data_IF_530378529007
#
_entry.id   IF_530378529007
#
_cell.length_a   1.000
_cell.length_b   1.000
_cell.length_c   1.000
_cell.angle_alpha   90.00
_cell.angle_beta   90.00
_cell.angle_gamma   90.00
#
_symmetry.space_group_name_H-M   'P 1'
#
loop_
_entity.id
_entity.type
_entity.pdbx_description
1 polymer ?
#
# COMPACT_ATOMS: atom_id res chain seq x y z
N UNK A 1 1.54 10.26 -18.98
CA UNK A 1 1.51 9.86 -17.48
C UNK A 1 2.22 10.77 -16.30
N UNK A 2 1.73 11.80 -15.83
CA UNK A 2 2.73 12.27 -14.78
C UNK A 2 3.08 11.67 -13.91
N UNK A 3 4.10 11.46 -13.43
CA UNK A 3 4.61 10.68 -12.10
C UNK A 3 4.09 11.68 -10.98
N UNK A 4 2.75 10.88 -10.06
CA UNK A 4 2.07 11.04 -9.46
C UNK A 4 3.20 10.40 -8.37
N UNK A 5 3.97 11.52 -7.37
CA UNK A 5 4.80 10.99 -6.12
C UNK A 5 4.63 9.92 -5.36
N UNK A 6 4.07 8.78 -5.72
CA UNK A 6 3.80 7.64 -4.61
C UNK A 6 4.93 7.43 -3.62
N UNK A 7 4.57 7.79 -2.31
CA UNK A 7 5.77 7.63 -1.10
C UNK A 7 4.97 5.93 -0.45
N UNK A 8 5.68 4.86 -0.24
CA UNK A 8 5.58 4.24 0.67
C UNK A 8 5.18 4.71 2.11
N UNK A 9 4.70 4.59 2.77
CA UNK A 9 3.63 4.83 4.24
C UNK A 9 4.24 4.01 4.91
N UNK A 10 3.85 2.21 4.71
CA UNK A 10 3.73 1.12 5.54
C UNK A 10 2.82 -0.21 4.88
N UNK A 11 3.62 -1.44 5.55
CA UNK A 11 3.27 -2.36 5.28
C UNK A 11 2.61 -3.24 6.58
N UNK A 12 1.40 -3.73 5.96
CA UNK A 12 0.65 -3.88 7.22
C UNK A 12 0.03 -5.84 6.83
N UNK A 13 -0.48 -6.21 7.68
CA UNK A 13 -1.23 -7.44 7.77
C UNK A 13 -2.45 -7.57 7.94
N UNK A 14 -3.22 -8.11 7.07
CA UNK A 14 -5.07 -8.23 7.20
C UNK A 14 -5.39 -9.21 8.26
N UNK A 15 -5.65 -8.68 9.44
CA UNK A 15 -6.40 -9.78 10.42
C UNK A 15 -7.81 -10.53 10.01
N UNK A 16 -8.53 -10.41 9.13
CA UNK A 16 -9.16 -10.92 8.49
C UNK A 16 -8.74 -11.85 7.06
N UNK A 17 -7.55 -11.63 6.99
CA UNK A 17 -7.25 -12.74 5.42
C UNK A 17 -6.20 -14.46 6.28
N UNK A 18 -6.74 -15.23 5.77
CA UNK A 18 -5.64 -16.05 6.44
C UNK A 18 -4.45 -15.98 6.23
N UNK A 19 -3.59 -16.40 7.15
CA UNK A 19 -2.32 -16.49 6.64
C UNK A 19 -1.62 -17.59 5.93
N UNK A 20 -0.91 -17.03 5.09
CA UNK A 20 -0.60 -17.77 3.54
C UNK A 20 -1.44 -17.29 2.10
N UNK A 21 -2.54 -16.26 2.57
CA UNK A 21 -3.47 -16.05 1.22
C UNK A 21 -2.23 -14.63 0.69
N UNK A 22 -2.10 -15.01 -0.92
CA UNK A 22 -1.55 -13.85 -1.05
C UNK A 22 -2.22 -11.99 -0.97
N UNK A 23 -3.30 -12.58 -0.09
CA UNK A 23 -4.04 -11.38 -0.09
C UNK A 23 -3.55 -10.56 1.44
N UNK A 24 -2.92 -11.66 2.11
CA UNK A 24 -2.65 -11.66 3.65
C UNK A 24 -2.11 -9.97 3.98
N UNK A 25 -1.14 -9.62 3.00
CA UNK A 25 -0.23 -8.46 3.21
C UNK A 25 -0.70 -7.28 2.69
N UNK A 26 -0.64 -6.29 2.88
CA UNK A 26 -1.29 -5.21 2.17
C UNK A 26 0.19 -3.71 2.46
N UNK A 27 0.07 -3.02 1.35
CA UNK A 27 1.02 -2.13 1.48
C UNK A 27 0.11 -0.53 0.94
N UNK A 28 0.20 0.38 2.01
CA UNK A 28 -0.13 1.62 2.01
C UNK A 28 0.64 2.64 0.99
N UNK A 29 0.30 3.17 0.27
CA UNK A 29 0.77 4.41 -0.39
C UNK A 29 0.33 5.59 -0.23
N UNK A 30 1.06 6.53 -0.29
CA UNK A 30 0.20 7.73 -0.26
C UNK A 30 0.80 8.63 -1.59
N UNK A 31 0.00 9.45 -2.38
CA UNK A 31 0.47 10.02 -3.65
C UNK A 31 0.68 11.53 -3.21
N UNK A 32 1.53 11.74 -3.53
CA UNK A 32 2.07 13.12 -3.02
C UNK A 32 1.53 14.43 -4.12
N UNK A 33 0.46 15.38 -3.63
CA UNK A 33 0.05 15.93 -4.74
C UNK A 33 1.16 17.00 -4.85
N UNK A 34 1.79 17.26 -6.47
CA UNK A 34 2.89 18.06 -6.26
C UNK A 34 1.81 19.41 -7.03
N UNK A 35 1.50 20.43 -5.52
CA UNK A 35 0.81 21.49 -5.49
C UNK A 35 2.05 22.69 -5.84
#
# INVERSE_FOLDING_TARGET
MQKLGMEFVKEFDNEKVPAGSPLYRHVLYRIKSFH
#
